data_IF_512028231714
#
_entry.id   IF_512028231714
#
_cell.length_a   1.000
_cell.length_b   1.000
_cell.length_c   1.000
_cell.angle_alpha   90.00
_cell.angle_beta   90.00
_cell.angle_gamma   90.00
#
_symmetry.space_group_name_H-M   'P 1'
#
loop_
_entity.id
_entity.type
_entity.pdbx_description
1 polymer ?
#
# COMPACT_ATOMS: atom_id res chain seq x y z
N UNK A 1 -34.40 10.51 6.68
CA UNK A 1 -33.60 11.80 7.17
C UNK A 1 -32.83 12.75 6.00
N UNK A 2 -33.45 13.80 5.76
CA UNK A 2 -32.79 14.64 4.46
C UNK A 2 -31.77 14.67 4.49
N UNK A 3 -30.05 13.90 3.83
CA UNK A 3 -28.71 14.75 4.31
C UNK A 3 -28.60 16.00 3.21
N UNK A 4 -28.18 17.10 3.35
CA UNK A 4 -27.76 18.24 2.38
C UNK A 4 -26.78 18.10 1.83
N UNK A 5 -27.39 18.76 0.36
CA UNK A 5 -26.31 18.12 -1.15
C UNK A 5 -24.58 19.11 -0.45
N UNK A 6 -24.51 20.09 0.44
CA UNK A 6 -23.15 20.32 0.87
C UNK A 6 -22.59 19.48 1.83
N UNK A 7 -22.94 19.05 2.44
CA UNK A 7 -22.80 18.12 3.12
C UNK A 7 -21.90 16.56 2.34
N UNK A 8 -22.80 16.32 1.83
CA UNK A 8 -22.46 15.16 0.62
C UNK A 8 -21.32 15.91 -0.47
N UNK A 9 -21.20 17.03 -0.82
CA UNK A 9 -19.95 17.65 -1.54
C UNK A 9 -19.00 17.79 -0.47
N UNK A 10 -18.95 17.95 0.91
CA UNK A 10 -17.82 18.05 1.72
C UNK A 10 -17.10 16.80 1.69
N UNK A 11 -18.03 15.81 2.02
CA UNK A 11 -17.40 14.47 1.94
C UNK A 11 -17.06 13.93 0.97
N UNK A 12 -17.40 14.19 -0.42
CA UNK A 12 -16.87 13.70 -1.62
C UNK A 12 -15.51 14.53 -1.78
N UNK A 13 -15.48 16.03 -1.51
CA UNK A 13 -13.84 16.41 -1.38
C UNK A 13 -12.98 15.88 -0.34
N UNK A 14 -12.95 15.50 0.88
CA UNK A 14 -12.56 14.66 1.34
C UNK A 14 -12.10 13.44 1.40
N UNK A 15 -12.64 12.55 0.69
CA UNK A 15 -12.69 11.09 0.67
C UNK A 15 -12.50 10.78 -1.38
N UNK A 16 -12.31 11.72 -1.85
CA UNK A 16 -12.60 11.13 -3.26
C UNK A 16 -13.79 10.11 -3.72
N UNK A 17 -14.46 9.99 -3.12
CA UNK A 17 -15.24 8.84 -3.08
C UNK A 17 -17.05 9.20 -3.99
N UNK A 18 -17.33 8.23 -4.96
CA UNK A 18 -18.38 8.48 -5.64
C UNK A 18 -19.37 9.46 -4.81
N UNK A 19 -20.17 10.24 -5.46
CA UNK A 19 -21.27 11.36 -5.40
C UNK A 19 -22.11 10.28 -3.96
N UNK A 20 -22.66 8.99 -5.17
CA UNK A 20 -23.78 8.42 -4.25
C UNK A 20 -23.68 7.59 -3.02
N UNK A 21 -21.80 7.15 -3.15
CA UNK A 21 -21.48 6.56 -2.01
C UNK A 21 -21.29 7.56 -1.02
N UNK A 22 -21.35 8.72 -1.37
CA UNK A 22 -21.07 9.49 0.16
C UNK A 22 -22.29 9.86 0.77
N UNK A 23 -23.54 9.64 -0.05
CA UNK A 23 -24.82 10.13 0.26
C UNK A 23 -25.26 8.96 1.08
N UNK A 24 -24.89 7.62 0.27
CA UNK A 24 -25.21 6.88 1.28
C UNK A 24 -24.77 6.81 2.18
N UNK A 25 -23.32 6.99 2.80
CA UNK A 25 -22.35 6.79 4.02
C UNK A 25 -23.36 7.72 4.96
N UNK A 26 -23.45 8.99 4.30
CA UNK A 26 -24.15 9.89 5.54
C UNK A 26 -25.48 9.15 5.72
N UNK A 27 -26.61 8.71 4.70
CA UNK A 27 -27.74 8.32 5.42
C UNK A 27 -27.32 7.32 6.41
N UNK A 28 -26.50 6.39 6.31
CA UNK A 28 -26.44 5.26 7.20
C UNK A 28 -25.62 5.84 8.51
N UNK A 29 -25.21 6.70 8.95
CA UNK A 29 -24.19 7.38 9.88
C UNK A 29 -24.96 8.53 10.32
N UNK A 30 -26.14 9.20 9.63
CA UNK A 30 -27.13 10.19 10.75
C UNK A 30 -26.72 11.06 10.33
N UNK A 31 -25.75 11.58 9.24
CA UNK A 31 -25.02 12.89 8.85
C UNK A 31 -23.83 13.14 9.54
N UNK A 32 -23.27 12.33 10.28
CA UNK A 32 -21.71 12.18 10.89
C UNK A 32 -20.90 12.30 9.99
N UNK A 33 -20.11 13.26 9.64
CA UNK A 33 -19.38 13.38 8.50
C UNK A 33 -17.69 12.14 8.76
N UNK A 34 -17.46 12.31 10.35
CA UNK A 34 -16.31 10.79 11.03
C UNK A 34 -16.57 9.76 10.78
N UNK A 35 -18.24 9.62 10.98
CA UNK A 35 -18.40 7.93 11.01
C UNK A 35 -18.86 7.63 9.44
N UNK A 36 -19.09 8.89 8.42
CA UNK A 36 -19.36 8.94 6.88
C UNK A 36 -18.14 7.99 6.51
N UNK A 37 -17.00 9.27 6.82
CA UNK A 37 -15.57 8.50 6.48
C UNK A 37 -15.08 7.42 6.42
N UNK A 38 -15.22 6.86 7.80
CA UNK A 38 -14.56 5.22 8.25
C UNK A 38 -15.73 4.16 7.55
N UNK A 39 -17.09 4.38 7.30
CA UNK A 39 -17.76 3.67 6.11
C UNK A 39 -17.29 3.51 5.22
N UNK A 40 -17.52 4.58 4.65
CA UNK A 40 -16.45 4.45 3.20
C UNK A 40 -15.41 4.01 2.77
N UNK A 41 -14.52 4.49 4.02
CA UNK A 41 -13.20 3.37 4.19
C UNK A 41 -13.44 1.92 3.86
N UNK A 42 -14.48 1.56 4.78
CA UNK A 42 -14.68 0.21 5.07
C UNK A 42 -15.49 -0.70 3.95
N UNK A 43 -16.35 0.36 2.95
CA UNK A 43 -16.58 -0.07 2.06
C UNK A 43 -15.71 -0.10 0.79
N UNK A 44 -14.88 0.99 0.76
CA UNK A 44 -13.68 0.73 -0.12
C UNK A 44 -12.45 0.08 -0.26
N UNK A 45 -12.63 -0.46 1.18
CA UNK A 45 -11.75 -1.88 0.65
C UNK A 45 -12.62 -3.02 0.47
N UNK A 46 -13.99 -3.21 0.47
CA UNK A 46 -14.49 -4.40 0.30
C UNK A 46 -14.68 -4.35 -1.34
N UNK A 47 -14.52 -3.38 -1.78
CA UNK A 47 -14.92 -2.91 -3.59
C UNK A 47 -13.65 -3.32 -3.59
N UNK A 48 -12.50 -2.56 -3.42
CA UNK A 48 -11.05 -3.51 -4.05
C UNK A 48 -10.86 -4.71 -3.91
N UNK A 49 -10.95 -5.47 -2.49
CA UNK A 49 -10.99 -6.39 -2.76
C UNK A 49 -11.82 -7.47 -3.49
N UNK A 50 -13.13 -6.87 -4.07
CA UNK A 50 -13.78 -7.80 -5.36
C UNK A 50 -13.31 -7.32 -6.63
N UNK A 51 -12.21 -5.98 -6.89
CA UNK A 51 -11.79 -5.51 -8.08
C UNK A 51 -10.20 -6.37 -7.88
N UNK A 52 -9.87 -7.21 -7.10
CA UNK A 52 -8.20 -7.39 -7.15
C UNK A 52 -8.38 -8.74 -8.22
N UNK A 53 -8.81 -9.76 -8.54
CA UNK A 53 -9.22 -10.76 -9.59
C UNK A 53 -9.71 -10.26 -10.76
N UNK A 54 -9.43 -8.76 -11.00
CA UNK A 54 -9.78 -8.21 -12.63
C UNK A 54 -8.48 -8.26 -13.06
N UNK A 55 -8.07 -8.50 -14.30
CA UNK A 55 -6.79 -8.04 -15.00
C UNK A 55 -7.01 -6.59 -15.23
N UNK A 56 -5.50 -6.46 -14.70
CA UNK A 56 -5.10 -5.14 -15.27
C UNK A 56 -3.92 -5.46 -16.03
N UNK A 57 -4.11 -4.75 -16.88
CA UNK A 57 -3.12 -4.89 -18.39
C UNK A 57 -2.48 -3.64 -18.63
N UNK A 58 -3.31 -2.40 -18.47
CA UNK A 58 -3.00 -0.85 -18.95
C UNK A 58 -2.13 -0.33 -17.96
N UNK A 59 -1.95 0.56 -17.74
CA UNK A 59 -0.87 1.31 -17.10
C UNK A 59 -0.14 2.95 -17.62
N UNK A 60 1.09 2.42 -16.37
CA UNK A 60 2.08 3.44 -16.63
C UNK A 60 3.47 2.81 -15.94
N UNK A 61 4.46 2.72 -16.83
CA UNK A 61 6.19 2.74 -16.83
C UNK A 61 6.05 4.09 -16.16
N UNK A 62 6.69 4.11 -15.24
CA UNK A 62 7.03 5.79 -14.07
C UNK A 62 8.55 5.54 -13.83
N UNK A 63 9.55 6.93 -14.05
CA UNK A 63 10.71 7.19 -13.86
C UNK A 63 10.37 7.91 -12.87
N UNK A 64 11.13 7.81 -11.78
CA UNK A 64 11.72 8.76 -10.58
C UNK A 64 13.37 8.81 -10.98
N UNK A 65 13.79 10.12 -11.09
CA UNK A 65 15.00 10.58 -10.38
C UNK A 65 14.88 11.37 -9.35
N UNK A 66 15.75 10.91 -8.20
CA UNK A 66 16.03 11.60 -6.84
C UNK A 66 16.52 13.32 -7.62
N UNK A 67 16.90 14.21 -6.96
CA UNK A 67 17.76 15.12 -6.70
C UNK A 67 18.99 15.19 -6.23
N UNK A 68 19.67 15.47 -7.89
CA UNK A 68 20.93 15.31 -7.80
C UNK A 68 21.34 14.12 -8.73
N UNK A 69 20.34 12.85 -8.96
CA UNK A 69 20.44 12.77 -10.17
C UNK A 69 21.39 10.65 -10.04
N UNK A 70 21.66 11.13 -8.32
CA UNK A 70 22.18 9.81 -7.71
C UNK A 70 21.44 8.46 -7.30
N UNK A 71 19.94 8.55 -7.85
CA UNK A 71 18.95 7.61 -7.10
C UNK A 71 18.13 7.48 -7.84
N UNK A 72 17.64 6.48 -8.65
CA UNK A 72 16.50 6.49 -9.84
C UNK A 72 15.74 5.58 -9.65
N UNK A 73 14.38 5.63 -9.77
CA UNK A 73 13.49 4.29 -9.79
C UNK A 73 12.71 4.15 -10.67
N UNK A 74 12.49 3.05 -11.55
CA UNK A 74 11.72 2.57 -12.93
C UNK A 74 10.81 1.72 -12.04
N UNK A 75 9.43 2.47 -12.18
CA UNK A 75 8.23 1.42 -11.62
C UNK A 75 7.12 1.39 -12.57
N UNK A 76 6.54 0.04 -12.41
CA UNK A 76 5.42 -0.34 -13.42
C UNK A 76 4.17 -0.76 -12.69
N UNK A 77 3.21 0.43 -12.61
CA UNK A 77 2.08 -0.09 -12.06
C UNK A 77 0.78 -0.24 -13.21
N UNK A 78 -0.06 -0.99 -12.59
CA UNK A 78 -0.62 -1.55 -13.88
C UNK A 78 -2.80 -0.96 -13.79
N UNK A 79 -3.28 -0.70 -14.57
CA UNK A 79 -4.60 -0.43 -13.85
C UNK A 79 -5.88 -1.02 -14.93
N UNK A 80 -6.69 -1.01 -15.17
CA UNK A 80 -7.73 -1.86 -16.14
C UNK A 80 -7.84 -1.43 -17.32
N UNK A 81 -7.87 0.39 -17.61
CA UNK A 81 -8.07 1.32 -18.48
C UNK A 81 -7.24 2.49 -18.69
N UNK A 82 -6.73 2.22 -19.76
CA UNK A 82 -5.86 3.59 -20.29
C UNK A 82 -5.93 4.89 -19.93
N UNK A 83 -7.71 4.80 -19.45
CA UNK A 83 -8.51 6.12 -18.96
C UNK A 83 -8.19 6.28 -17.79
N UNK A 84 -8.09 5.66 -16.55
CA UNK A 84 -7.66 5.93 -15.96
C UNK A 84 -6.14 5.87 -15.43
N UNK A 85 -5.05 4.75 -16.26
CA UNK A 85 -3.84 5.74 -16.47
C UNK A 85 -3.36 7.16 -16.66
N UNK A 86 -4.13 7.68 -17.81
CA UNK A 86 -3.81 9.32 -17.71
C UNK A 86 -4.46 9.66 -16.47
N UNK A 87 -5.77 9.59 -15.41
CA UNK A 87 -5.85 10.52 -14.78
C UNK A 87 -4.75 10.85 -13.65
N UNK A 88 -4.72 12.13 -13.14
CA UNK A 88 -4.00 12.62 -12.58
C UNK A 88 -3.80 11.82 -10.56
N UNK A 89 -4.71 11.57 -10.18
CA UNK A 89 -4.82 10.55 -9.27
C UNK A 89 -4.50 9.51 -9.13
N UNK A 90 -3.92 8.51 -10.66
CA UNK A 90 -3.38 7.57 -10.70
C UNK A 90 -2.09 7.91 -11.06
N UNK A 91 -1.80 8.95 -12.06
CA UNK A 91 -0.32 9.61 -11.63
C UNK A 91 0.20 10.36 -10.56
N UNK A 92 -0.48 10.64 -9.76
CA UNK A 92 -0.25 10.53 -8.27
C UNK A 92 0.64 9.69 -7.63
N UNK A 93 -0.71 8.36 -7.64
CA UNK A 93 -0.62 7.12 -7.30
C UNK A 93 1.02 7.04 -7.22
N UNK A 94 1.31 6.35 -8.69
CA UNK A 94 2.72 5.94 -8.94
C UNK A 94 3.70 6.76 -8.77
N UNK A 95 3.81 8.00 -8.76
CA UNK A 95 4.53 9.20 -8.48
C UNK A 95 5.32 8.87 -6.91
N UNK A 96 4.29 8.87 -6.01
CA UNK A 96 4.64 8.69 -4.80
C UNK A 96 4.74 7.01 -4.36
N UNK A 97 4.44 6.39 -5.05
CA UNK A 97 4.68 4.41 -4.67
C UNK A 97 6.14 4.78 -5.43
N UNK A 98 6.86 5.72 -6.20
CA UNK A 98 8.23 5.88 -6.63
C UNK A 98 9.04 6.67 -5.37
N UNK A 99 8.38 7.57 -5.49
CA UNK A 99 9.55 7.91 -3.90
C UNK A 99 9.57 6.95 -2.83
N UNK A 100 7.97 6.43 -2.38
CA UNK A 100 8.19 5.16 -1.20
C UNK A 100 9.32 4.46 -1.74
N UNK A 101 9.65 3.51 -2.88
CA UNK A 101 10.72 2.93 -2.92
C UNK A 101 11.69 3.46 -3.29
N UNK A 102 11.96 4.40 -3.55
CA UNK A 102 13.22 5.63 -3.26
C UNK A 102 13.85 5.19 -2.18
N UNK A 103 12.81 5.87 -0.55
CA UNK A 103 13.32 6.21 0.15
C UNK A 103 13.49 4.82 0.83
N UNK A 104 13.00 3.84 1.00
CA UNK A 104 12.96 2.82 1.52
C UNK A 104 13.36 1.66 1.42
N UNK A 105 14.16 1.73 -0.23
CA UNK A 105 14.61 -0.23 -0.85
C UNK A 105 14.14 -1.04 -0.37
N UNK A 106 12.89 -1.14 -0.56
CA UNK A 106 11.64 -2.50 -0.45
C UNK A 106 12.51 -3.40 -1.00
N UNK A 107 13.19 -4.91 -0.66
CA UNK A 107 13.62 -5.92 -0.91
C UNK A 107 12.21 -6.64 -1.85
N UNK A 108 11.45 -6.74 -1.53
CA UNK A 108 10.50 -7.73 -2.46
C UNK A 108 8.95 -6.50 -2.31
N UNK A 109 8.14 -6.79 -3.34
CA UNK A 109 7.05 -6.35 -3.47
C UNK A 109 6.24 -6.99 -2.09
N UNK A 110 5.71 -7.88 -2.31
CA UNK A 110 4.83 -9.18 -1.21
C UNK A 110 5.52 -10.00 -0.67
N UNK A 111 5.13 -10.64 0.70
CA UNK A 111 5.57 -11.71 1.48
C UNK A 111 5.65 -12.64 0.69
N UNK A 112 4.88 -13.25 -0.05
CA UNK A 112 5.13 -14.22 -1.25
C UNK A 112 6.62 -14.26 -2.33
N UNK A 113 6.62 -13.19 -2.55
CA UNK A 113 7.75 -12.99 -3.70
C UNK A 113 9.29 -13.05 -2.40
N UNK A 114 9.18 -13.26 -1.15
CA UNK A 114 10.01 -13.38 -0.59
C UNK A 114 11.09 -15.07 -0.66
N UNK A 115 12.21 -15.07 -0.42
CA UNK A 115 12.55 -16.34 -0.85
C UNK A 115 12.86 -17.18 0.66
N UNK A 116 11.89 -18.33 0.41
CA UNK A 116 12.16 -19.31 1.83
C UNK A 116 13.25 -19.16 2.42
N UNK A 117 14.37 -19.46 1.91
CA UNK A 117 15.84 -19.57 2.38
C UNK A 117 15.93 -18.24 3.35
N UNK A 118 15.84 -16.97 2.87
CA UNK A 118 15.99 -15.73 3.38
C UNK A 118 14.70 -15.99 4.67
N UNK A 119 13.33 -16.14 4.72
CA UNK A 119 12.65 -16.10 5.82
C UNK A 119 13.36 -17.03 6.58
N UNK A 120 13.74 -18.66 6.80
CA UNK A 120 14.04 -19.42 7.42
C UNK A 120 15.03 -19.17 7.93
N UNK A 121 16.06 -18.17 7.61
CA UNK A 121 17.06 -17.78 7.86
C UNK A 121 16.95 -16.60 9.16
N UNK A 122 16.18 -15.58 8.24
CA UNK A 122 15.64 -14.63 9.50
C UNK A 122 15.24 -15.46 11.10
N UNK A 123 13.79 -16.52 10.43
CA UNK A 123 13.22 -16.96 11.76
C UNK A 123 14.67 -17.40 12.49
N UNK A 124 15.46 -18.07 12.29
CA UNK A 124 16.36 -18.62 13.00
C UNK A 124 17.34 -17.63 14.00
N UNK A 125 17.49 -16.72 12.97
CA UNK A 125 18.35 -15.56 14.45
C UNK A 125 17.37 -15.30 14.97
N UNK A 126 16.36 -14.67 14.99
CA UNK A 126 15.08 -14.67 16.34
C UNK A 126 14.99 -15.53 16.81
N UNK A 127 14.82 -16.99 16.52
CA UNK A 127 14.51 -18.27 17.21
C UNK A 127 15.89 -18.44 18.55
N UNK A 128 17.15 -18.13 17.94
CA UNK A 128 18.31 -17.83 18.65
C UNK A 128 18.29 -16.83 19.68
N UNK A 129 17.88 -15.96 19.17
CA UNK A 129 17.88 -14.18 20.08
C UNK A 129 16.76 -14.80 21.17
N UNK A 130 15.96 -15.59 21.13
CA UNK A 130 14.83 -15.73 22.04
C UNK A 130 15.09 -16.65 22.94
N UNK A 131 15.80 -17.79 22.68
CA UNK A 131 16.44 -18.84 23.72
C UNK A 131 17.02 -18.29 24.65
N UNK A 132 17.66 -17.07 24.90
CA UNK A 132 17.93 -16.33 25.95
C UNK A 132 17.03 -15.74 26.76
N UNK A 133 15.98 -15.69 26.51
CA UNK A 133 14.78 -15.14 27.28
C UNK A 133 13.91 -16.58 28.55
N UNK A 134 13.80 -16.44 29.78
CA UNK A 134 13.49 -17.42 30.28
C UNK A 134 11.43 -17.28 30.58
N UNK A 135 11.35 -16.86 28.97
CA UNK A 135 9.96 -16.32 28.67
C UNK A 135 9.12 -17.89 28.79
N UNK A 136 7.74 -18.31 28.67
CA UNK A 136 7.03 -19.80 28.12
C UNK A 136 7.16 -19.86 26.94
N UNK A 137 7.11 -21.07 25.96
CA UNK A 137 7.10 -21.10 24.78
C UNK A 137 6.50 -20.56 23.74
N UNK A 138 5.13 -20.82 24.48
CA UNK A 138 4.04 -19.99 23.83
C UNK A 138 4.25 -18.32 23.28
N UNK A 139 4.93 -17.62 24.80
CA UNK A 139 4.97 -16.42 24.52
C UNK A 139 6.30 -16.34 23.78
N UNK A 140 7.79 -17.01 23.37
CA UNK A 140 8.48 -16.77 22.77
C UNK A 140 7.86 -17.24 21.37
N UNK A 141 7.44 -17.97 20.83
CA UNK A 141 6.82 -18.09 19.31
C UNK A 141 5.86 -16.74 18.80
N UNK A 142 5.21 -16.04 19.78
CA UNK A 142 4.42 -14.87 19.58
C UNK A 142 5.81 -13.86 19.49
N UNK A 143 6.37 -13.63 19.70
CA UNK A 143 7.65 -12.90 19.87
C UNK A 143 8.38 -13.01 18.61
N UNK A 144 8.66 -13.99 18.74
CA UNK A 144 9.46 -14.62 17.23
C UNK A 144 8.50 -13.75 15.57
N UNK A 145 6.84 -14.40 16.21
CA UNK A 145 5.89 -14.20 14.75
C UNK A 145 5.77 -12.48 14.22
N UNK A 146 5.62 -11.46 15.68
CA UNK A 146 5.77 -9.98 15.87
C UNK A 146 7.25 -9.54 14.94
N UNK A 147 8.59 -10.27 15.47
CA UNK A 147 9.55 -9.83 14.82
C UNK A 147 9.90 -9.99 13.19
N UNK A 148 8.61 -11.49 13.05
CA UNK A 148 8.87 -11.40 11.22
C UNK A 148 8.07 -10.39 10.77
N UNK A 149 7.05 -10.10 11.21
CA UNK A 149 6.15 -9.33 10.99
C UNK A 149 6.76 -7.78 10.63
N UNK A 150 7.53 -7.09 11.46
CA UNK A 150 8.01 -6.07 11.44
C UNK A 150 9.41 -6.38 10.37
N UNK A 151 9.90 -7.48 10.15
CA UNK A 151 10.76 -7.39 9.19
C UNK A 151 10.50 -7.45 7.95
N UNK A 152 9.00 -8.11 7.31
CA UNK A 152 8.05 -8.18 6.15
C UNK A 152 7.67 -6.72 6.50
N UNK A 153 7.41 -5.97 7.13
CA UNK A 153 7.22 -4.24 7.00
C UNK A 153 8.57 -3.58 6.77
N UNK A 154 9.90 -4.12 6.95
CA UNK A 154 10.56 -3.10 6.59
C UNK A 154 11.08 -3.67 4.98
N UNK A 155 11.19 -4.85 4.58
CA UNK A 155 11.50 -5.26 3.23
C UNK A 155 10.33 -5.26 2.21
N UNK A 156 9.29 -5.56 2.52
CA UNK A 156 7.94 -5.90 1.56
C UNK A 156 7.46 -4.48 1.41
N UNK A 157 7.60 -3.97 0.04
CA UNK A 157 6.59 -2.79 -0.61
C UNK A 157 5.51 -2.25 0.02
N UNK A 158 4.85 -3.52 -0.32
CA UNK A 158 3.05 -3.37 0.04
C UNK A 158 2.81 -3.74 1.51
N UNK A 159 3.67 -3.77 2.48
CA UNK A 159 3.81 -3.95 4.16
C UNK A 159 4.17 -2.33 4.47
N UNK A 160 5.02 -1.92 4.17
CA UNK A 160 5.72 -0.44 4.58
C UNK A 160 4.66 0.28 4.68
N UNK A 161 4.91 0.90 6.01
CA UNK A 161 4.35 2.28 6.24
C UNK A 161 4.51 3.48 5.35
N UNK A 162 3.62 3.96 4.96
CA UNK A 162 3.67 4.81 3.89
C UNK A 162 4.61 6.10 4.19
N UNK A 163 5.47 6.58 3.48
CA UNK A 163 6.44 7.55 4.27
C UNK A 163 5.95 9.03 3.92
N UNK A 164 4.77 8.99 3.26
CA UNK A 164 3.62 10.35 3.45
C UNK A 164 2.92 10.70 4.85
N UNK A 165 2.13 9.42 5.27
CA UNK A 165 1.01 9.43 5.78
C UNK A 165 1.41 7.73 6.81
N UNK A 166 2.42 7.56 7.83
CA UNK A 166 2.75 6.25 8.59
C UNK A 166 1.54 5.53 9.41
N UNK A 167 0.49 6.19 9.50
CA UNK A 167 -0.90 5.48 10.00
C UNK A 167 -0.97 4.42 9.03
N UNK A 168 -1.06 4.38 7.99
CA UNK A 168 -1.09 3.70 6.60
C UNK A 168 0.13 2.99 6.01
N UNK A 169 -0.53 1.77 5.65
CA UNK A 169 0.20 1.25 4.31
C UNK A 169 0.64 1.52 3.08
N UNK A 170 1.50 1.03 2.44
CA UNK A 170 1.59 1.25 0.70
C UNK A 170 0.15 0.56 0.37
N UNK A 171 0.05 -1.05 1.05
CA UNK A 171 -1.38 -1.37 -0.20
C UNK A 171 -2.38 -0.61 0.74
N UNK A 172 -2.70 -0.18 1.89
CA UNK A 172 -3.93 0.45 2.36
C UNK A 172 -3.45 1.53 1.09
N UNK A 173 -3.11 2.53 0.85
CA UNK A 173 -3.04 3.33 0.05
C UNK A 173 -3.03 3.17 -1.53
N UNK A 174 -2.98 2.37 -2.12
CA UNK A 174 -3.53 1.64 -3.37
C UNK A 174 -4.69 1.01 -3.22
N UNK A 175 -5.48 0.49 -2.26
CA UNK A 175 -6.79 0.24 -1.92
C UNK A 175 -7.27 1.42 -2.00
N UNK A 176 -6.65 2.53 -1.46
CA UNK A 176 -7.91 3.51 -1.48
C UNK A 176 -8.25 4.12 -2.90
N UNK A 177 -6.90 4.27 -3.46
CA UNK A 177 -6.99 4.14 -5.17
C UNK A 177 -7.91 4.30 -5.55
N UNK A 178 -7.90 2.23 -5.69
CA UNK A 178 -8.81 1.21 -6.34
C UNK A 178 -10.43 1.84 -5.90
N UNK A 179 -10.72 2.00 -5.11
CA UNK A 179 -11.82 2.62 -4.04
C UNK A 179 -12.05 3.85 -4.53
N UNK A 180 -11.56 4.49 -4.93
CA UNK A 180 -11.63 6.08 -5.61
C UNK A 180 -11.77 5.88 -7.34
N UNK A 181 -10.77 5.72 -8.10
CA UNK A 181 -10.75 5.29 -9.52
C UNK A 181 -11.66 4.58 -9.82
N UNK A 182 -11.83 3.29 -9.07
CA UNK A 182 -13.14 2.56 -9.18
C UNK A 182 -12.69 1.35 -10.34
N UNK A 183 -10.79 1.17 -10.27
CA UNK A 183 -10.33 -0.14 -11.06
C UNK A 183 -9.54 -1.16 -10.57
N UNK A 184 -9.07 -2.39 -10.55
CA UNK A 184 -8.28 -3.01 -10.01
C UNK A 184 -6.55 -2.32 -10.42
N UNK A 185 -5.83 -2.08 -9.39
CA UNK A 185 -5.03 -1.52 -9.51
C UNK A 185 -3.69 -2.56 -9.38
N UNK A 186 -2.32 -2.65 -9.58
CA UNK A 186 -1.45 -3.57 -9.39
C UNK A 186 -0.04 -3.27 -9.68
N UNK A 187 0.91 -2.76 -8.65
CA UNK A 187 2.28 -3.05 -8.84
C UNK A 187 2.87 -4.00 -9.59
N UNK A 188 3.22 -3.80 -10.51
CA UNK A 188 4.38 -5.01 -11.55
C UNK A 188 5.54 -5.26 -11.24
N UNK A 189 6.30 -4.33 -11.04
CA UNK A 189 7.42 -4.53 -10.89
C UNK A 189 8.09 -3.21 -10.85
N UNK A 190 9.39 -3.28 -10.15
CA UNK A 190 10.22 -1.79 -10.44
C UNK A 190 11.62 -2.41 -10.08
N UNK A 191 12.54 -1.13 -10.40
CA UNK A 191 13.63 -1.62 -9.93
C UNK A 191 14.36 -0.28 -9.29
N UNK A 192 15.74 -0.03 -8.68
CA UNK A 192 15.77 1.15 -7.94
C UNK A 192 17.20 0.89 -7.73
N UNK A 193 18.08 2.21 -8.28
CA UNK A 193 19.51 2.47 -8.52
C UNK A 193 19.89 3.48 -7.43
N UNK A 194 21.16 2.99 -7.13
CA UNK A 194 21.73 4.32 -6.46
C UNK A 194 23.31 3.97 -6.24
N UNK A 195 23.53 4.90 -6.77
CA UNK A 195 25.35 5.45 -6.55
C UNK A 195 26.08 4.54 -5.51
N UNK A 196 26.86 3.57 -5.37
CA UNK A 196 27.68 2.73 -4.66
C UNK A 196 26.89 1.67 -4.07
N UNK A 197 25.53 1.34 -4.41
CA UNK A 197 24.87 0.37 -4.20
C UNK A 197 25.39 -0.73 -5.25
N UNK A 198 26.42 -1.61 -4.03
CA UNK A 198 26.62 -3.24 -4.40
C UNK A 198 25.19 -3.96 -5.14
N UNK A 199 24.91 -4.55 -6.26
CA UNK A 199 23.98 -5.53 -6.49
C UNK A 199 24.66 -6.88 -5.93
N UNK A 200 24.92 -7.15 -4.32
CA UNK A 200 25.35 -8.55 -4.52
C UNK A 200 23.97 -9.91 -5.02
N UNK A 201 24.05 -10.19 -6.60
CA UNK A 201 23.16 -10.90 -6.70
C UNK A 201 24.16 -12.24 -7.03
N UNK A 202 24.02 -12.68 -5.89
CA UNK A 202 24.55 -13.96 -5.89
C UNK A 202 23.20 -14.97 -5.60
#
# INVERSE_FOLDING_TARGET
MTIDAKTVKVLREKTGAGMMDCKRALVETEGNLEKAVEALRKAGVAKAEKKGSRSAQDGLIYSYIHHGGRLGVLLEVNCETDFVAKTDGFKDLVHNLSIQIAATSPLSLSRDLVSKELIEKEKNIYQEQAKSSKKPKNVIEQIIEGKMDKYFQEICLLEQPFIKDPDKTVKDLITESIATLGENITVGRYTRFAIGESHNED
#
